data_IF_200247863875
#
_entry.id   IF_200247863875
#
_cell.length_a   1.000
_cell.length_b   1.000
_cell.length_c   1.000
_cell.angle_alpha   90.00
_cell.angle_beta   90.00
_cell.angle_gamma   90.00
#
_symmetry.space_group_name_H-M   'P 1'
#
loop_
_entity.id
_entity.type
_entity.pdbx_description
1 polymer ?
#
# COMPACT_ATOMS: atom_id res chain seq x y z
N UNK A 1 -15.28 3.36 -18.17
CA UNK A 1 -15.02 3.42 -17.16
C UNK A 1 -13.85 2.39 -16.92
N UNK A 2 -12.90 2.39 -17.03
CA UNK A 2 -11.78 1.61 -17.35
C UNK A 2 -11.32 1.07 -16.03
N UNK A 3 -12.33 -0.38 -15.76
CA UNK A 3 -12.29 -1.47 -14.75
C UNK A 3 -10.56 -1.58 -14.69
N UNK A 4 -9.65 -1.83 -13.85
CA UNK A 4 -7.89 -1.70 -13.39
C UNK A 4 -8.47 -3.48 -13.54
N UNK A 5 -9.25 -4.37 -13.25
CA UNK A 5 -9.39 -5.50 -13.22
C UNK A 5 -8.31 -6.47 -14.11
N UNK A 6 -8.22 -6.17 -14.92
CA UNK A 6 -7.00 -6.66 -16.19
C UNK A 6 -5.70 -6.52 -15.58
N UNK A 7 -5.03 -5.51 -14.87
CA UNK A 7 -3.68 -5.47 -13.89
C UNK A 7 -3.67 -6.76 -13.28
N UNK A 8 -4.59 -7.20 -12.56
CA UNK A 8 -4.62 -7.79 -11.45
C UNK A 8 -4.90 -9.64 -11.26
N UNK A 9 -5.14 -10.30 -12.75
CA UNK A 9 -5.32 -11.32 -13.07
C UNK A 9 -3.71 -11.86 -13.44
N UNK A 10 -2.78 -11.18 -13.07
CA UNK A 10 -1.16 -11.18 -13.34
C UNK A 10 -0.94 -12.36 -12.45
N UNK A 11 -0.46 -13.47 -12.25
CA UNK A 11 0.10 -14.23 -11.74
C UNK A 11 1.49 -14.20 -11.20
N UNK A 12 1.86 -14.98 -10.05
CA UNK A 12 3.42 -14.52 -9.20
C UNK A 12 4.14 -14.25 -10.41
N UNK A 13 4.57 -13.07 -10.09
CA UNK A 13 6.63 -12.41 -10.70
C UNK A 13 5.90 -11.34 -11.54
N UNK A 14 5.07 -10.74 -12.00
CA UNK A 14 4.77 -9.96 -13.27
C UNK A 14 5.60 -8.82 -13.13
N UNK A 15 6.25 -8.69 -12.23
CA UNK A 15 6.49 -6.96 -11.87
C UNK A 15 7.95 -6.58 -11.10
N UNK A 16 9.00 -7.70 -11.61
CA UNK A 16 10.42 -8.12 -10.68
C UNK A 16 11.05 -6.81 -10.44
N UNK A 17 11.19 -5.94 -11.73
CA UNK A 17 12.06 -4.49 -10.99
C UNK A 17 11.01 -3.44 -10.55
N UNK A 18 10.30 -3.88 -10.91
CA UNK A 18 9.07 -2.52 -10.22
C UNK A 18 8.83 -2.06 -8.88
N UNK A 19 9.59 -1.04 -8.74
CA UNK A 19 9.88 -0.41 -7.27
C UNK A 19 9.38 0.84 -6.74
N UNK A 20 8.10 1.41 -8.09
CA UNK A 20 7.39 2.45 -6.89
C UNK A 20 6.37 2.19 -7.39
N UNK A 21 4.81 2.77 -6.92
CA UNK A 21 3.66 2.51 -7.51
C UNK A 21 3.22 3.26 -7.27
N UNK A 22 2.24 4.16 -7.54
CA UNK A 22 1.38 5.06 -7.16
C UNK A 22 -0.35 5.29 -7.92
N UNK A 23 -0.79 4.53 -6.67
CA UNK A 23 -2.64 4.29 -6.89
C UNK A 23 -2.89 5.62 -6.57
N UNK A 24 -4.01 6.16 -7.58
CA UNK A 24 -4.92 7.26 -7.32
C UNK A 24 -6.40 7.35 -7.58
N UNK A 25 -7.48 7.26 -6.61
CA UNK A 25 -8.37 6.96 -6.98
C UNK A 25 -9.02 5.55 -7.84
N UNK A 26 -8.84 4.82 -6.63
CA UNK A 26 -9.03 3.27 -7.25
C UNK A 26 -9.69 3.01 -6.09
N UNK A 27 -11.36 2.59 -5.98
CA UNK A 27 -11.74 2.38 -5.00
C UNK A 27 -12.40 1.22 -5.42
N UNK A 28 -12.10 -0.07 -6.11
CA UNK A 28 -12.19 -1.08 -6.11
C UNK A 28 -10.25 -1.89 -6.22
N UNK A 29 -9.53 -0.70 -5.69
CA UNK A 29 -8.36 -1.94 -5.71
C UNK A 29 -8.22 -2.39 -4.54
N UNK A 30 -8.76 -3.68 -4.27
CA UNK A 30 -8.29 -4.91 -3.10
C UNK A 30 -7.02 -5.12 -2.94
N UNK A 31 -6.10 -5.09 -3.96
CA UNK A 31 -4.80 -5.99 -4.25
C UNK A 31 -3.90 -5.57 -4.99
N UNK A 32 -2.66 -5.42 -4.09
CA UNK A 32 -1.47 -4.90 -5.35
C UNK A 32 -0.65 -5.78 -6.24
N UNK A 33 -0.09 -5.65 -7.41
CA UNK A 33 0.43 -6.80 -7.77
C UNK A 33 1.98 -6.96 -7.08
N UNK A 34 2.12 -8.65 -7.56
CA UNK A 34 3.11 -9.33 -7.15
C UNK A 34 4.70 -7.93 -7.40
N UNK A 35 4.75 -7.56 -6.59
CA UNK A 35 6.67 -6.55 -7.06
C UNK A 35 7.24 -6.85 -5.76
N UNK A 36 8.08 -7.93 -5.79
CA UNK A 36 8.98 -8.07 -4.64
C UNK A 36 10.16 -7.21 -4.62
N UNK A 37 10.39 -6.27 -5.66
CA UNK A 37 11.49 -5.27 -5.31
C UNK A 37 10.45 -3.99 -5.21
N UNK A 38 9.29 -3.86 -4.62
CA UNK A 38 8.95 -2.68 -4.39
C UNK A 38 9.53 -2.08 -3.25
N UNK A 39 9.94 -0.87 -3.80
CA UNK A 39 10.57 0.09 -2.19
C UNK A 39 9.60 1.20 -2.10
N UNK A 40 8.92 1.51 -2.71
CA UNK A 40 7.94 3.02 -2.57
C UNK A 40 6.74 2.97 -3.24
N UNK A 41 5.54 2.77 -2.04
CA UNK A 41 4.19 2.71 -2.70
C UNK A 41 3.51 4.21 -2.02
N UNK A 42 2.68 4.82 -3.17
CA UNK A 42 2.13 5.91 -2.70
C UNK A 42 0.59 5.75 -3.17
N UNK A 43 -0.36 5.62 -2.36
CA UNK A 43 -1.90 5.27 -2.31
C UNK A 43 -2.58 6.82 -1.99
N UNK A 44 -3.51 6.94 -3.00
CA UNK A 44 -4.31 8.73 -3.14
C UNK A 44 -5.68 8.01 -3.11
N UNK A 45 -6.53 8.46 -2.69
CA UNK A 45 -7.95 9.01 -2.41
C UNK A 45 -8.78 7.19 -2.64
N UNK A 46 -9.17 6.32 -1.56
CA UNK A 46 -9.75 5.42 -1.43
C UNK A 46 -10.79 5.27 -0.33
N UNK A 47 -11.75 4.11 -0.53
CA UNK A 47 -12.63 4.19 0.87
C UNK A 47 -11.83 2.70 1.33
N UNK A 48 -10.85 2.01 1.41
CA UNK A 48 -9.94 0.94 1.71
C UNK A 48 -8.49 0.51 1.09
N UNK A 49 -7.76 0.56 2.33
CA UNK A 49 -6.15 0.43 1.54
C UNK A 49 -6.46 -1.15 1.29
N UNK A 50 -5.39 -1.46 0.17
CA UNK A 50 -4.66 -2.69 -0.11
C UNK A 50 -3.93 -3.51 0.84
N UNK A 51 -4.06 -4.74 0.76
CA UNK A 51 -3.51 -5.49 1.63
C UNK A 51 -1.77 -5.54 1.43
N UNK A 52 -0.93 -4.99 2.18
CA UNK A 52 0.16 -4.43 2.81
C UNK A 52 1.14 -5.87 3.08
N UNK A 53 0.39 -6.62 2.81
CA UNK A 53 0.89 -7.51 3.86
C UNK A 53 2.04 -8.51 3.20
N UNK A 54 2.44 -8.21 2.10
CA UNK A 54 3.33 -9.01 1.11
C UNK A 54 4.51 -7.73 1.07
N UNK A 55 4.99 -6.68 1.49
CA UNK A 55 5.54 -5.90 0.72
C UNK A 55 7.45 -5.35 1.44
N UNK A 56 7.47 -6.84 1.63
CA UNK A 56 8.67 -6.79 2.85
C UNK A 56 10.16 -6.26 2.13
N UNK A 57 10.00 -6.07 1.07
CA UNK A 57 10.98 -4.82 0.46
C UNK A 57 10.56 -3.41 0.32
N UNK A 58 9.36 -2.63 0.78
CA UNK A 58 9.26 -1.40 1.50
C UNK A 58 9.77 -0.47 2.29
N UNK A 59 10.23 0.45 1.93
CA UNK A 59 11.09 1.34 2.33
C UNK A 59 10.16 2.66 2.40
N UNK A 60 8.91 3.14 1.71
CA UNK A 60 8.67 3.96 2.01
C UNK A 60 7.12 4.07 1.50
N UNK A 61 6.23 4.51 2.49
CA UNK A 61 4.83 4.04 2.14
C UNK A 61 4.20 5.62 2.47
N UNK A 62 3.22 6.40 1.39
CA UNK A 62 2.37 7.31 1.59
C UNK A 62 0.87 6.74 1.11
N UNK A 63 0.15 7.44 2.44
CA UNK A 63 -1.20 7.60 2.23
C UNK A 63 -2.26 8.31 2.58
N UNK A 64 -2.50 8.77 1.56
CA UNK A 64 -3.70 10.23 1.88
C UNK A 64 -4.59 10.01 1.42
N UNK A 65 -5.16 10.97 1.90
CA UNK A 65 -6.96 11.07 1.54
C UNK A 65 -8.04 9.33 1.37
N UNK A 66 -7.92 8.52 2.76
CA UNK A 66 -8.25 7.71 2.77
C UNK A 66 -9.51 8.24 3.87
N UNK A 67 -10.67 7.84 3.59
CA UNK A 67 -11.94 8.21 4.46
C UNK A 67 -12.88 7.18 5.69
N UNK A 68 -12.18 6.08 5.06
CA UNK A 68 -13.13 4.33 5.25
C UNK A 68 -12.05 3.65 6.15
N UNK A 69 -10.79 3.88 6.22
CA UNK A 69 -10.09 3.68 6.60
C UNK A 69 -9.94 3.41 8.15
N UNK A 70 -10.11 2.48 8.96
CA UNK A 70 -9.94 3.17 10.38
C UNK A 70 -8.49 2.65 11.02
N UNK A 71 -8.22 0.97 10.63
CA UNK A 71 -6.84 0.44 11.03
C UNK A 71 -5.83 0.12 9.80
N UNK A 72 -4.47 -0.34 9.85
CA UNK A 72 -4.33 -1.10 8.98
C UNK A 72 -3.07 -1.93 10.08
N UNK A 73 -2.11 -2.72 9.05
CA UNK A 73 -1.03 -3.04 9.39
C UNK A 73 -0.13 -3.16 8.67
N UNK A 74 1.02 -2.74 8.88
CA UNK A 74 2.72 -2.75 8.53
C UNK A 74 3.80 -3.80 9.38
N UNK A 75 3.06 -5.00 9.72
CA UNK A 75 3.86 -5.86 10.16
C UNK A 75 4.43 -7.07 9.23
N UNK A 76 4.50 -6.93 7.94
CA UNK A 76 5.46 -7.44 7.19
C UNK A 76 6.49 -6.40 6.23
N UNK A 77 5.80 -5.25 6.72
CA UNK A 77 6.72 -4.36 5.84
C UNK A 77 8.05 -3.53 7.26
N UNK A 78 8.96 -4.72 7.34
CA UNK A 78 9.86 -4.98 8.40
C UNK A 78 11.00 -4.13 8.17
N UNK A 79 11.44 -3.45 6.43
CA UNK A 79 12.48 -2.64 6.42
C UNK A 79 11.77 -0.97 6.08
N UNK A 80 10.65 -0.77 6.48
CA UNK A 80 9.84 0.60 6.13
C UNK A 80 10.78 1.57 6.94
N UNK A 81 11.09 2.91 6.20
CA UNK A 81 11.82 3.93 7.12
C UNK A 81 10.98 4.97 6.71
N UNK A 82 10.04 4.79 6.19
CA UNK A 82 9.43 6.67 6.09
C UNK A 82 7.59 5.89 6.10
N UNK A 83 7.08 6.41 6.69
CA UNK A 83 5.86 6.40 6.95
C UNK A 83 5.12 8.02 6.86
N UNK A 84 4.15 8.20 5.68
CA UNK A 84 3.67 9.27 5.48
C UNK A 84 2.18 8.92 5.50
N UNK A 85 1.35 9.59 6.04
CA UNK A 85 0.01 9.56 6.49
C UNK A 85 -0.94 11.19 6.52
N UNK A 86 -1.89 11.56 5.60
CA UNK A 86 -2.25 12.39 5.52
C UNK A 86 -4.11 12.51 4.96
N UNK A 87 -4.68 12.79 5.34
CA UNK A 87 -6.03 13.28 4.85
C UNK A 87 -6.53 12.14 5.88
N UNK A 88 -6.32 11.40 6.56
CA UNK A 88 -7.34 10.31 7.04
C UNK A 88 -7.81 10.25 8.14
N UNK A 89 -8.87 10.87 7.89
CA UNK A 89 -10.37 11.49 8.85
C UNK A 89 -10.37 10.02 10.06
N UNK A 90 -10.84 8.89 9.49
CA UNK A 90 -11.55 8.38 10.35
C UNK A 90 -9.93 7.13 11.48
N UNK A 91 -9.36 7.24 10.92
CA UNK A 91 -7.55 6.57 10.69
C UNK A 91 -7.81 6.50 12.61
N UNK A 92 -7.87 5.24 13.16
CA UNK A 92 -7.59 5.25 14.89
C UNK A 92 -6.16 4.38 15.11
N UNK A 93 -5.94 3.65 14.48
CA UNK A 93 -4.75 2.91 14.80
C UNK A 93 -3.87 2.45 13.79
N UNK A 94 -2.78 2.16 13.86
CA UNK A 94 -1.58 1.44 13.11
C UNK A 94 -0.79 0.66 13.67
N UNK A 95 -1.11 -0.68 13.40
CA UNK A 95 -0.29 -1.92 13.89
C UNK A 95 1.28 -2.23 13.25
N UNK A 96 2.33 -2.86 13.61
CA UNK A 96 3.25 -2.79 13.15
C UNK A 96 4.33 -1.81 12.65
N UNK A 97 4.39 -0.62 13.53
CA UNK A 97 5.15 0.72 13.56
C UNK A 97 6.36 0.67 14.12
N UNK A 98 6.74 -0.70 15.04
CA UNK A 98 7.63 -1.08 15.55
C UNK A 98 8.96 -1.45 14.60
N UNK A 99 8.41 -1.41 13.39
CA UNK A 99 9.21 -1.47 12.05
C UNK A 99 9.95 0.03 11.93
N UNK A 100 9.88 0.84 12.15
CA UNK A 100 10.19 2.37 12.52
C UNK A 100 11.35 2.78 13.40
N UNK A 101 10.82 1.86 14.16
CA UNK A 101 11.67 2.55 15.47
C UNK A 101 13.30 1.52 15.49
N UNK A 102 13.75 1.88 14.39
CA UNK A 102 15.20 1.12 14.18
C UNK A 102 16.09 1.43 13.29
#
# INVERSE_FOLDING_TARGET
MYVLEELFEASEGDCPRLRKICVSRCPDLKRLPCAPSLTELVLHCGLQLPDILELASLVYLKIEGFHGVRSFSLLAAAVLKKLEIRSCKELSSVDGLSALSR
#
